data_IF_569806526507
#
_entry.id   IF_569806526507
#
_cell.length_a   1.000
_cell.length_b   1.000
_cell.length_c   1.000
_cell.angle_alpha   90.00
_cell.angle_beta   90.00
_cell.angle_gamma   90.00
#
_symmetry.space_group_name_H-M   'P 1'
#
loop_
_entity.id
_entity.type
_entity.pdbx_description
1 polymer ?
#
# COMPACT_ATOMS: atom_id res chain seq x y z
N UNK A 1 -31.15 -16.70 16.30
CA UNK A 1 -32.34 -15.32 16.09
C UNK A 1 -31.45 -13.98 16.50
N UNK A 2 -31.44 -13.87 17.43
CA UNK A 2 -31.01 -12.22 17.52
C UNK A 2 -30.01 -11.16 17.27
N UNK A 3 -29.02 -11.61 16.39
CA UNK A 3 -28.04 -10.78 15.69
C UNK A 3 -28.83 -9.85 14.26
N UNK A 4 -30.16 -10.10 14.08
CA UNK A 4 -30.57 -9.38 13.02
C UNK A 4 -30.50 -7.38 13.36
N UNK A 5 -31.21 -7.84 14.40
CA UNK A 5 -31.79 -6.08 14.41
C UNK A 5 -30.22 -5.20 15.20
N UNK A 6 -29.00 -5.54 15.82
CA UNK A 6 -28.43 -5.12 15.55
C UNK A 6 -27.56 -4.86 14.37
N UNK A 7 -27.61 -5.62 13.62
CA UNK A 7 -27.42 -5.58 11.81
C UNK A 7 -28.12 -4.80 11.16
N UNK A 8 -29.30 -4.91 11.21
CA UNK A 8 -30.28 -3.66 10.64
C UNK A 8 -29.96 -2.65 11.10
N UNK A 9 -29.64 -2.05 12.43
CA UNK A 9 -29.58 -0.87 13.37
C UNK A 9 -28.33 -0.11 12.69
N UNK A 10 -27.40 -1.39 12.64
CA UNK A 10 -25.86 -0.58 12.01
C UNK A 10 -25.84 -0.54 10.40
N UNK A 11 -26.42 -0.64 9.59
CA UNK A 11 -26.68 -0.81 8.41
C UNK A 11 -27.49 0.65 8.05
N UNK A 12 -28.96 0.76 8.69
CA UNK A 12 -29.36 2.08 8.81
C UNK A 12 -28.51 3.28 9.26
N UNK A 13 -28.30 3.04 10.16
CA UNK A 13 -26.20 4.57 10.67
C UNK A 13 -25.85 4.60 9.47
N UNK A 14 -25.48 3.67 9.28
CA UNK A 14 -24.13 3.98 8.10
C UNK A 14 -24.83 4.27 6.84
N UNK A 15 -26.13 4.08 6.47
CA UNK A 15 -27.09 4.38 5.49
C UNK A 15 -26.90 6.08 5.06
N UNK A 16 -27.47 6.37 6.85
CA UNK A 16 -27.61 7.95 6.70
C UNK A 16 -26.57 8.71 7.18
N UNK A 17 -25.44 8.06 7.53
CA UNK A 17 -24.21 9.04 7.83
C UNK A 17 -23.78 8.97 6.28
N UNK A 18 -23.59 8.02 5.52
CA UNK A 18 -23.64 8.19 3.80
C UNK A 18 -24.34 9.38 3.29
N UNK A 19 -25.51 9.11 3.28
CA UNK A 19 -26.46 10.00 2.82
C UNK A 19 -26.52 11.39 3.05
N UNK A 20 -26.17 11.84 4.42
CA UNK A 20 -25.50 13.02 4.59
C UNK A 20 -24.21 13.49 3.72
N UNK A 21 -23.18 13.00 3.83
CA UNK A 21 -22.40 13.28 3.22
C UNK A 21 -22.51 13.38 1.69
N UNK A 22 -22.84 12.36 1.16
CA UNK A 22 -23.88 12.47 -0.43
C UNK A 22 -24.47 13.69 -0.56
N UNK A 23 -25.39 14.02 0.02
CA UNK A 23 -26.24 14.84 -0.05
C UNK A 23 -25.37 16.60 -0.32
N UNK A 24 -24.38 16.84 1.02
CA UNK A 24 -24.18 17.97 1.27
C UNK A 24 -22.74 17.92 0.26
N UNK A 25 -22.31 17.10 -0.11
CA UNK A 25 -20.37 17.07 -1.12
C UNK A 25 -20.41 16.13 -2.02
N UNK A 26 -21.45 15.23 -2.05
CA UNK A 26 -21.19 14.23 -3.19
C UNK A 26 -21.91 14.74 -4.88
N UNK A 27 -22.20 15.51 -5.18
CA UNK A 27 -22.78 15.77 -6.49
C UNK A 27 -22.02 16.24 -7.43
N UNK A 28 -21.40 15.18 -8.13
CA UNK A 28 -20.98 15.32 -9.36
C UNK A 28 -19.08 15.60 -8.96
N UNK A 29 -18.97 15.85 -8.13
CA UNK A 29 -17.52 17.06 -8.25
C UNK A 29 -16.29 15.64 -7.65
N UNK A 30 -16.81 14.76 -7.18
CA UNK A 30 -15.11 13.29 -7.11
C UNK A 30 -15.16 13.02 -8.14
N UNK A 31 -15.97 12.43 -9.12
CA UNK A 31 -16.22 12.16 -10.65
C UNK A 31 -15.24 12.54 -11.14
N UNK A 32 -15.61 14.27 -11.48
CA UNK A 32 -14.45 15.07 -12.10
C UNK A 32 -13.00 14.94 -11.75
N UNK A 33 -12.80 15.15 -10.14
CA UNK A 33 -11.26 14.83 -9.46
C UNK A 33 -10.48 13.52 -9.91
N UNK A 34 -10.94 12.44 -10.32
CA UNK A 34 -10.40 11.80 -10.46
C UNK A 34 -10.32 10.95 -12.54
N UNK A 35 -11.22 11.30 -12.69
CA UNK A 35 -11.23 11.14 -14.31
C UNK A 35 -9.80 11.37 -14.50
N UNK A 36 -8.87 12.54 -14.64
CA UNK A 36 -8.10 13.46 -14.61
C UNK A 36 -6.40 11.94 -14.54
N UNK A 37 -7.03 10.94 -14.25
CA UNK A 37 -5.89 10.14 -13.51
C UNK A 37 -6.43 8.59 -13.75
N UNK A 38 -7.35 8.35 -13.90
CA UNK A 38 -8.45 7.01 -13.75
C UNK A 38 -9.04 7.16 -15.23
N UNK A 39 -8.70 5.96 -15.98
CA UNK A 39 -9.99 5.63 -16.64
C UNK A 39 -11.38 5.76 -16.18
N UNK A 40 -12.27 6.64 -16.68
CA UNK A 40 -13.85 6.43 -15.82
C UNK A 40 -13.57 6.81 -14.66
N UNK A 41 -12.93 7.44 -13.94
CA UNK A 41 -12.35 7.45 -12.59
C UNK A 41 -12.63 6.25 -11.28
N UNK A 42 -11.86 5.32 -12.41
CA UNK A 42 -11.58 3.68 -11.61
C UNK A 42 -10.28 3.33 -10.91
N UNK A 43 -9.99 3.21 -10.33
CA UNK A 43 -8.48 2.35 -9.98
C UNK A 43 -8.77 0.81 -10.51
N UNK A 44 -8.63 0.75 -11.09
CA UNK A 44 -9.19 -0.66 -12.39
C UNK A 44 -7.58 -1.55 -11.78
N UNK A 45 -7.09 -1.18 -11.88
CA UNK A 45 -5.54 -1.74 -11.46
C UNK A 45 -5.78 -2.36 -10.39
N UNK A 46 -5.85 -1.65 -9.23
CA UNK A 46 -6.72 -2.11 -7.94
C UNK A 46 -7.34 -3.52 -7.98
N UNK A 47 -8.38 -3.15 -8.80
CA UNK A 47 -9.65 -3.91 -8.81
C UNK A 47 -9.30 -4.89 -9.57
N UNK A 48 -8.28 -5.07 -9.99
CA UNK A 48 -7.87 -6.34 -11.19
C UNK A 48 -7.18 -7.10 -10.15
N UNK A 49 -6.18 -6.55 -9.69
CA UNK A 49 -4.74 -7.10 -8.47
C UNK A 49 -5.90 -7.99 -7.08
N UNK A 50 -6.66 -7.11 -6.31
CA UNK A 50 -7.77 -7.58 -6.06
C UNK A 50 -8.90 -8.62 -5.95
N UNK A 51 -9.09 -8.94 -7.23
CA UNK A 51 -9.92 -9.86 -7.99
C UNK A 51 -8.90 -11.01 -7.87
N UNK A 52 -7.58 -11.09 -8.60
CA UNK A 52 -6.79 -11.99 -8.89
C UNK A 52 -6.55 -12.49 -7.72
N UNK A 53 -6.24 -12.05 -7.10
CA UNK A 53 -5.47 -12.44 -5.04
C UNK A 53 -7.02 -12.88 -4.28
N UNK A 54 -8.17 -12.62 -4.54
CA UNK A 54 -9.16 -13.15 -3.80
C UNK A 54 -10.04 -14.67 -4.85
N UNK A 55 -9.85 -14.68 -6.29
CA UNK A 55 -9.53 -15.44 -7.26
C UNK A 55 -9.10 -16.61 -6.70
N UNK A 56 -7.52 -16.46 -6.48
CA UNK A 56 -6.93 -17.52 -6.15
C UNK A 56 -7.05 -18.38 -4.69
N UNK A 57 -8.06 -16.98 -3.37
CA UNK A 57 -8.46 -17.99 -2.58
C UNK A 57 -9.37 -18.99 -2.90
N UNK A 58 -10.34 -18.40 -3.80
CA UNK A 58 -11.82 -18.93 -4.00
C UNK A 58 -11.54 -20.48 -4.24
N UNK A 59 -10.91 -19.84 -5.18
CA UNK A 59 -10.42 -21.18 -6.17
C UNK A 59 -9.26 -22.25 -6.23
N UNK A 60 -8.57 -22.02 -5.65
CA UNK A 60 -6.80 -22.28 -5.55
C UNK A 60 -6.99 -22.79 -4.63
N UNK A 61 -7.37 -22.02 -3.27
CA UNK A 61 -7.34 -22.90 -2.35
C UNK A 61 -8.87 -23.54 -1.49
N UNK A 62 -9.82 -23.49 -2.22
CA UNK A 62 -11.05 -24.01 -1.84
C UNK A 62 -11.72 -23.11 -0.63
N UNK A 63 -11.50 -21.92 -1.13
CA UNK A 63 -11.90 -20.63 0.02
C UNK A 63 -13.80 -20.75 -0.62
N UNK A 64 -14.32 -20.85 -1.54
CA UNK A 64 -15.61 -20.78 -2.03
C UNK A 64 -16.25 -22.27 -1.05
N UNK A 65 -15.95 -23.30 -0.40
CA UNK A 65 -16.29 -24.40 0.14
C UNK A 65 -15.97 -23.71 1.71
N UNK A 66 -14.29 -23.53 1.81
CA UNK A 66 -14.06 -23.29 3.24
C UNK A 66 -13.30 -22.44 3.69
N UNK A 67 -14.20 -21.04 3.40
CA UNK A 67 -14.08 -19.29 3.62
C UNK A 67 -13.28 -19.28 4.99
N UNK A 68 -13.21 -20.36 6.00
CA UNK A 68 -12.37 -20.17 7.57
C UNK A 68 -11.04 -20.72 7.27
N UNK A 69 -11.00 -21.74 6.38
CA UNK A 69 -10.05 -22.69 6.94
C UNK A 69 -9.97 -23.36 5.14
N UNK A 70 -9.20 -22.32 4.59
CA UNK A 70 -8.70 -22.68 3.25
C UNK A 70 -7.81 -23.31 3.13
N UNK A 71 -7.04 -24.46 1.77
CA UNK A 71 -6.00 -25.05 1.73
C UNK A 71 -5.04 -24.17 1.67
N UNK A 72 -3.97 -24.49 2.60
CA UNK A 72 -2.64 -23.68 2.84
C UNK A 72 -1.21 -24.34 2.40
N UNK A 73 -1.04 -25.69 3.07
CA UNK A 73 0.14 -26.42 2.68
C UNK A 73 1.13 -26.34 1.68
N UNK A 74 0.10 -26.45 0.42
CA UNK A 74 0.58 -26.51 -0.84
C UNK A 74 1.41 -24.85 -1.19
N UNK A 75 0.97 -24.06 -0.39
CA UNK A 75 1.20 -22.71 -1.19
C UNK A 75 2.20 -21.98 0.52
N UNK A 76 2.61 -22.22 0.82
CA UNK A 76 3.78 -22.32 2.03
C UNK A 76 4.76 -21.92 1.22
N UNK A 77 5.70 -20.62 1.93
CA UNK A 77 7.33 -21.03 1.36
C UNK A 77 8.26 -22.12 2.08
N UNK A 78 8.20 -23.14 2.16
CA UNK A 78 8.55 -24.30 3.03
C UNK A 78 10.49 -24.37 2.85
N UNK A 79 10.56 -23.89 1.38
CA UNK A 79 12.29 -23.77 0.96
C UNK A 79 12.22 -23.24 -0.18
N UNK A 80 13.49 -22.47 -0.49
CA UNK A 80 14.13 -22.34 -1.78
C UNK A 80 14.33 -22.99 -2.94
N UNK A 81 14.32 -24.55 -2.89
CA UNK A 81 13.67 -25.80 -3.37
C UNK A 81 12.44 -25.82 -3.72
N UNK A 82 11.20 -25.32 -3.16
CA UNK A 82 9.96 -25.75 -2.98
C UNK A 82 9.25 -24.20 -4.43
N UNK A 83 9.27 -24.80 -5.79
CA UNK A 83 8.73 -23.57 -6.80
C UNK A 83 7.43 -22.82 -6.23
N UNK A 84 6.71 -23.62 -6.06
CA UNK A 84 5.13 -23.64 -6.07
C UNK A 84 4.92 -22.35 -4.93
N UNK A 85 5.59 -22.83 -4.00
CA UNK A 85 5.29 -21.77 -2.42
C UNK A 85 5.98 -20.76 -2.88
N UNK A 86 7.23 -20.55 -3.43
CA UNK A 86 7.55 -19.16 -3.40
C UNK A 86 6.88 -18.20 -4.63
N UNK A 87 6.12 -19.16 -6.01
CA UNK A 87 5.57 -18.47 -6.67
C UNK A 87 4.21 -18.00 -5.85
N UNK A 88 3.64 -18.65 -5.22
CA UNK A 88 1.75 -18.60 -5.06
C UNK A 88 2.04 -18.22 -3.51
N UNK A 89 2.75 -17.87 -2.59
CA UNK A 89 2.71 -17.89 -1.43
C UNK A 89 2.33 -16.15 -1.19
N UNK A 90 2.88 -15.13 -1.85
CA UNK A 90 2.63 -13.54 -1.94
C UNK A 90 0.69 -13.58 -2.09
N UNK A 91 0.29 -14.41 -2.72
CA UNK A 91 -1.23 -14.58 -3.09
C UNK A 91 -1.92 -15.57 -2.46
N UNK A 92 -1.78 -16.45 -1.44
CA UNK A 92 -2.63 -16.96 -0.70
C UNK A 92 -2.17 -16.82 0.48
N UNK A 93 -3.56 -17.07 1.50
CA UNK A 93 -3.95 -16.65 2.54
C UNK A 93 -4.07 -17.49 3.21
N UNK A 94 -4.10 -17.26 4.77
CA UNK A 94 -4.29 -18.33 5.46
C UNK A 94 -5.80 -18.94 6.41
N UNK A 95 -6.32 -17.83 6.28
CA UNK A 95 -8.04 -17.88 6.39
C UNK A 95 -8.54 -16.17 6.09
N UNK A 96 -9.59 -16.25 6.26
CA UNK A 96 -10.66 -15.44 5.63
C UNK A 96 -10.10 -14.24 6.35
N UNK A 97 -10.11 -13.92 7.86
CA UNK A 97 -9.64 -12.29 8.69
C UNK A 97 -7.80 -12.00 7.82
N UNK A 98 -7.22 -13.39 7.29
CA UNK A 98 -6.21 -12.75 6.86
C UNK A 98 -6.20 -12.16 5.70
N UNK A 99 -7.15 -12.82 4.35
CA UNK A 99 -7.91 -11.94 3.20
C UNK A 99 -7.99 -10.67 3.08
N UNK A 100 -9.28 -10.85 4.60
CA UNK A 100 -10.13 -9.56 4.01
C UNK A 100 -9.08 -8.36 5.22
N UNK A 101 -8.45 -8.71 5.74
CA UNK A 101 -6.76 -8.34 6.54
C UNK A 101 -6.13 -7.09 5.49
N UNK A 102 -5.40 -7.65 4.14
CA UNK A 102 -4.80 -7.70 3.18
C UNK A 102 -5.53 -6.76 2.15
N UNK A 103 -6.68 -7.21 1.77
CA UNK A 103 -7.73 -6.84 0.64
C UNK A 103 -8.17 -5.33 1.25
N UNK A 104 -8.74 -5.22 2.83
CA UNK A 104 -8.86 -3.91 3.12
C UNK A 104 -8.03 -2.41 2.72
N UNK A 105 -6.68 -3.05 3.19
CA UNK A 105 -5.28 -2.13 3.58
C UNK A 105 -4.96 -2.25 1.83
N UNK A 106 -5.29 -3.16 0.57
CA UNK A 106 -5.06 -2.86 -0.71
C UNK A 106 -5.76 -1.96 -1.19
N UNK A 107 -7.40 -2.14 -0.82
CA UNK A 107 -8.23 -1.26 -1.16
C UNK A 107 -8.13 0.27 -1.09
N UNK A 108 -7.67 0.78 0.70
CA UNK A 108 -7.14 1.66 0.85
C UNK A 108 -6.13 2.35 0.66
N UNK A 109 -4.42 1.94 0.34
CA UNK A 109 -3.08 2.40 0.00
C UNK A 109 -3.50 2.45 -1.55
N UNK A 110 -3.34 1.11 -2.44
CA UNK A 110 -3.27 0.96 -3.80
C UNK A 110 -3.96 2.13 -5.00
N UNK A 111 -5.29 2.46 -4.31
CA UNK A 111 -5.76 3.75 -5.09
C UNK A 111 -4.62 5.07 -5.17
N UNK A 112 -4.07 5.00 -4.21
CA UNK A 112 -3.31 6.29 -3.69
C UNK A 112 -2.26 5.98 -4.91
N UNK A 113 -1.72 5.01 -4.83
CA UNK A 113 -0.17 4.54 -5.97
C UNK A 113 -0.58 4.81 -7.15
N UNK A 114 -1.78 4.18 -7.29
CA UNK A 114 -2.24 3.89 -8.72
C UNK A 114 -2.52 5.48 -9.30
N UNK A 115 -3.25 6.37 -8.48
CA UNK A 115 -3.09 8.04 -8.84
C UNK A 115 -2.19 8.55 -9.13
N UNK A 116 -1.48 8.21 -8.33
CA UNK A 116 0.51 8.74 -8.28
C UNK A 116 0.79 8.06 -9.93
N UNK A 117 0.89 7.01 -9.80
CA UNK A 117 0.86 6.30 -11.61
C UNK A 117 0.19 7.07 -12.45
N UNK A 118 -0.73 6.72 -12.74
CA UNK A 118 -1.34 7.52 -13.80
C UNK A 118 -2.01 6.48 -14.82
N UNK A 119 -3.18 6.72 -15.34
CA UNK A 119 -3.38 5.78 -16.34
C UNK A 119 -2.82 6.14 -17.34
N UNK A 120 -3.01 7.71 -17.66
CA UNK A 120 -2.94 8.42 -18.95
C UNK A 120 -0.89 9.24 -18.81
N UNK A 121 0.03 8.27 -19.41
CA UNK A 121 0.95 8.71 -19.83
C UNK A 121 1.59 10.27 -19.85
N UNK A 122 2.38 10.67 -18.90
CA UNK A 122 2.86 12.48 -18.84
C UNK A 122 3.04 12.57 -20.37
N UNK A 123 2.03 13.88 -20.51
CA UNK A 123 2.55 14.65 -21.92
C UNK A 123 4.12 14.71 -22.10
N UNK A 124 4.56 14.07 -22.86
CA UNK A 124 6.20 14.31 -22.92
C UNK A 124 6.29 15.16 -24.00
N UNK A 125 5.87 16.47 -24.05
CA UNK A 125 5.58 17.77 -25.15
C UNK A 125 5.32 18.11 -26.09
N UNK A 126 5.09 18.94 -27.10
CA UNK A 126 4.13 18.89 -27.95
C UNK A 126 4.17 18.38 -28.62
N UNK A 127 5.05 17.56 -29.37
CA UNK A 127 5.37 16.43 -30.43
C UNK A 127 4.54 15.28 -30.59
N UNK A 128 4.80 14.76 -29.19
CA UNK A 128 3.93 13.25 -29.05
C UNK A 128 2.18 13.66 -28.80
N UNK A 129 2.16 14.76 -28.40
CA UNK A 129 0.72 15.26 -28.51
C UNK A 129 0.04 15.07 -29.89
N UNK A 130 1.17 16.18 -30.83
CA UNK A 130 0.48 15.96 -32.10
C UNK A 130 0.59 14.52 -33.10
N UNK A 131 1.34 13.53 -32.91
CA UNK A 131 1.75 12.31 -33.41
C UNK A 131 0.58 11.63 -32.42
N UNK A 132 0.24 11.88 -31.21
CA UNK A 132 -0.89 11.07 -31.13
C UNK A 132 -2.68 11.51 -31.35
N UNK A 133 -2.67 12.51 -31.76
CA UNK A 133 -3.95 13.08 -32.77
C UNK A 133 -3.57 12.34 -33.76
N UNK A 134 -2.48 12.49 -34.56
CA UNK A 134 -2.26 11.68 -35.94
C UNK A 134 -2.61 10.83 -36.04
N UNK A 135 -2.77 9.50 -35.16
CA UNK A 135 -2.83 7.85 -35.00
C UNK A 135 -1.66 7.47 -34.82
N UNK A 136 -0.32 8.07 -34.67
CA UNK A 136 0.43 7.43 -34.00
C UNK A 136 0.31 6.22 -32.95
N UNK A 137 0.97 4.86 -33.30
CA UNK A 137 0.70 3.58 -32.45
C UNK A 137 1.83 3.84 -31.09
N UNK A 138 1.32 4.42 -30.35
CA UNK A 138 1.95 4.66 -29.12
C UNK A 138 2.22 3.30 -28.58
N UNK A 139 3.50 2.59 -28.59
CA UNK A 139 3.72 1.09 -27.94
C UNK A 139 2.96 0.97 -27.04
N UNK A 140 2.78 -0.06 -26.65
CA UNK A 140 1.75 -1.00 -25.72
C UNK A 140 1.96 -0.28 -24.46
N UNK A 141 2.81 -0.02 -23.65
CA UNK A 141 2.72 1.24 -22.30
C UNK A 141 2.79 2.49 -22.27
N UNK A 142 2.10 2.89 -23.44
CA UNK A 142 1.32 4.03 -23.84
C UNK A 142 -0.34 3.86 -23.25
N UNK A 143 -1.26 2.86 -23.45
CA UNK A 143 -1.64 2.41 -23.66
C UNK A 143 -2.65 2.43 -22.18
N UNK A 144 -3.82 3.21 -21.65
CA UNK A 144 -4.44 3.85 -20.59
C UNK A 144 -4.87 2.01 -20.47
N UNK A 145 -5.47 1.27 -21.19
CA UNK A 145 -6.13 -0.10 -20.73
C UNK A 145 -5.03 -0.39 -20.25
N UNK A 146 -3.41 -1.20 -21.11
CA UNK A 146 -2.38 -1.50 -20.85
C UNK A 146 -1.60 -1.13 -19.07
N UNK A 147 -1.83 0.05 -19.44
CA UNK A 147 -1.10 0.52 -18.01
C UNK A 147 -1.83 0.33 -16.49
N UNK A 148 -3.44 -0.06 -16.81
CA UNK A 148 -4.41 0.41 -15.68
C UNK A 148 -4.30 -1.51 -15.34
N UNK A 149 -5.09 -2.31 -16.72
CA UNK A 149 -4.92 -3.95 -16.30
C UNK A 149 -4.19 -4.70 -16.28
N UNK A 150 -3.02 -4.09 -17.05
CA UNK A 150 -1.72 -5.50 -16.95
C UNK A 150 -0.77 -4.74 -15.91
N UNK A 151 -0.14 -3.31 -16.93
CA UNK A 151 1.06 -3.30 -15.73
C UNK A 151 1.13 -3.14 -14.20
N UNK A 152 0.11 -2.31 -13.61
CA UNK A 152 -0.12 -1.81 -12.13
C UNK A 152 -0.67 -3.22 -11.86
N UNK A 153 -1.63 -3.58 -11.98
CA UNK A 153 -1.35 -5.35 -11.94
C UNK A 153 0.01 -6.37 -11.59
N UNK A 154 0.53 -5.89 -12.39
CA UNK A 154 1.92 -7.01 -12.66
C UNK A 154 2.77 -6.71 -11.56
N UNK A 155 3.30 -5.38 -11.27
CA UNK A 155 3.82 -5.02 -10.47
C UNK A 155 3.38 -5.18 -9.16
N UNK A 156 2.37 -5.20 -8.55
CA UNK A 156 1.84 -5.49 -7.51
C UNK A 156 1.94 -6.92 -7.06
N UNK A 157 1.69 -7.66 -8.09
CA UNK A 157 2.32 -8.87 -8.15
C UNK A 157 3.65 -9.58 -7.93
N UNK A 158 4.33 -8.48 -8.60
CA UNK A 158 5.46 -8.93 -8.59
C UNK A 158 6.19 -8.23 -7.62
N UNK A 159 5.73 -7.11 -6.28
CA UNK A 159 6.08 -7.10 -5.10
C UNK A 159 5.84 -8.32 -4.07
N UNK A 160 4.40 -8.70 -4.14
CA UNK A 160 3.98 -9.82 -3.68
C UNK A 160 4.97 -11.03 -3.89
N UNK A 161 5.87 -11.57 -4.80
CA UNK A 161 6.40 -12.47 -5.04
C UNK A 161 7.91 -12.13 -4.30
N UNK A 162 8.42 -10.51 -4.55
CA UNK A 162 9.72 -10.62 -4.31
C UNK A 162 9.64 -10.58 -3.03
N UNK A 163 9.07 -10.19 -1.78
CA UNK A 163 8.49 -10.03 -0.24
C UNK A 163 8.35 -11.59 -0.19
N UNK A 164 7.63 -12.56 -0.70
CA UNK A 164 7.17 -14.25 -0.12
C UNK A 164 9.10 -14.23 -0.86
N UNK A 165 9.18 -14.14 -1.74
CA UNK A 165 10.95 -15.42 -1.96
C UNK A 165 12.05 -14.61 -0.86
N UNK A 166 11.93 -13.72 -0.79
CA UNK A 166 13.06 -13.17 -0.18
C UNK A 166 12.51 -12.70 1.89
N UNK A 167 11.77 -13.60 1.78
CA UNK A 167 11.50 -13.32 3.77
C UNK A 167 11.91 -14.96 4.14
N UNK A 168 12.37 -14.48 5.03
CA UNK A 168 12.99 -16.10 5.89
C UNK A 168 11.79 -16.78 6.54
N UNK A 169 11.89 -18.33 6.31
CA UNK A 169 10.85 -19.12 7.14
C UNK A 169 9.35 -19.25 6.14
N UNK A 170 8.60 -19.97 7.05
CA UNK A 170 7.80 -20.45 6.21
C UNK A 170 6.59 -19.18 5.93
N UNK A 171 6.39 -18.42 4.97
CA UNK A 171 5.69 -17.25 4.73
C UNK A 171 4.51 -17.64 4.24
N UNK A 172 3.11 -16.76 4.20
CA UNK A 172 2.05 -16.77 3.04
C UNK A 172 1.77 -15.48 3.52
N UNK A 173 0.86 -14.52 2.46
CA UNK A 173 -0.09 -13.98 2.24
C UNK A 173 0.47 -12.65 1.11
N UNK A 174 -0.48 -11.35 1.07
CA UNK A 174 0.02 -10.49 0.21
C UNK A 174 0.13 -9.55 0.93
N UNK A 175 0.44 -9.38 2.29
CA UNK A 175 1.08 -8.22 3.41
C UNK A 175 2.44 -7.72 2.92
N UNK A 176 3.54 -8.29 2.19
CA UNK A 176 4.38 -7.61 1.89
C UNK A 176 4.75 -6.68 0.56
N UNK A 177 3.21 -6.63 -0.20
CA UNK A 177 2.98 -6.15 -1.14
C UNK A 177 2.10 -5.00 -0.80
N UNK A 178 1.23 -4.97 0.38
CA UNK A 178 0.39 -4.40 0.71
C UNK A 178 1.12 -3.04 1.80
N UNK A 179 2.34 -3.34 2.01
CA UNK A 179 3.56 -2.77 2.91
C UNK A 179 4.47 -1.78 1.89
N UNK A 180 4.72 -2.65 0.11
CA UNK A 180 5.14 -1.60 -0.73
C UNK A 180 4.37 -0.71 -1.11
N UNK A 181 2.99 -1.22 -0.99
CA UNK A 181 1.79 0.37 -1.47
C UNK A 181 2.06 1.52 -0.54
N UNK A 182 2.07 0.57 0.55
CA UNK A 182 2.13 1.47 1.81
C UNK A 182 3.14 3.19 1.75
N UNK A 183 4.33 1.98 1.50
CA UNK A 183 5.63 2.67 1.92
C UNK A 183 5.76 3.69 0.20
N UNK A 184 5.23 2.91 -1.10
CA UNK A 184 5.27 4.11 -1.92
C UNK A 184 4.27 5.28 -1.87
N UNK A 185 3.12 4.79 -1.30
CA UNK A 185 1.96 5.86 -1.12
C UNK A 185 2.38 6.67 0.32
N UNK A 186 2.87 6.74 1.10
CA UNK A 186 3.47 7.61 2.27
C UNK A 186 4.41 8.44 1.93
N UNK A 187 5.04 8.18 0.93
CA UNK A 187 6.57 8.90 -0.23
C UNK A 187 5.76 10.20 -0.97
N UNK A 188 4.42 9.76 -1.51
CA UNK A 188 4.14 10.47 -2.42
C UNK A 188 2.92 11.45 -2.50
N UNK A 189 2.03 10.89 -1.17
CA UNK A 189 1.00 11.26 -0.41
C UNK A 189 0.83 11.02 0.98
N UNK A 190 1.92 11.72 1.79
CA UNK A 190 1.62 11.34 3.04
C UNK A 190 0.56 11.70 3.79
N UNK A 191 -0.28 12.65 4.13
CA UNK A 191 -1.42 12.72 4.53
C UNK A 191 -2.63 12.14 3.77
N UNK A 192 -2.47 11.86 2.60
CA UNK A 192 -3.62 10.93 2.08
C UNK A 192 -3.77 9.35 2.72
N UNK A 193 -2.01 9.33 2.50
CA UNK A 193 -1.89 7.89 3.28
C UNK A 193 -1.95 7.90 4.73
N UNK A 194 -2.10 8.46 5.77
CA UNK A 194 -2.67 8.36 6.87
C UNK A 194 -4.23 8.06 6.90
N UNK A 195 -4.65 8.81 6.54
CA UNK A 195 -6.54 9.34 6.07
C UNK A 195 -6.84 8.12 5.90
N UNK A 196 -6.04 6.96 4.69
CA UNK A 196 -6.48 5.98 4.43
C UNK A 196 -6.21 4.90 5.35
N UNK A 197 -5.24 4.89 5.93
CA UNK A 197 -4.73 4.38 7.59
C UNK A 197 -5.78 4.40 8.35
N UNK A 198 -6.16 5.47 9.13
CA UNK A 198 -7.37 5.37 9.92
C UNK A 198 -9.09 4.74 9.15
N UNK A 199 -8.86 5.09 7.95
CA UNK A 199 -10.30 4.78 7.29
C UNK A 199 -10.24 3.47 6.80
N UNK A 200 -9.04 2.67 6.85
CA UNK A 200 -8.54 1.29 6.42
C UNK A 200 -9.45 0.79 8.01
N UNK A 201 -9.20 1.07 9.09
CA UNK A 201 -9.26 0.48 10.40
C UNK A 201 -10.88 0.96 10.70
N UNK A 202 -11.47 1.90 10.43
CA UNK A 202 -12.92 2.39 10.81
C UNK A 202 -13.54 1.36 9.68
N UNK A 203 -13.16 1.11 8.41
CA UNK A 203 -13.87 -0.24 7.77
C UNK A 203 -14.25 -1.25 8.35
N UNK A 204 -12.28 -2.17 8.90
CA UNK A 204 -12.25 -3.06 9.53
C UNK A 204 -13.51 -3.36 10.72
N UNK A 205 -13.49 -2.31 11.57
CA UNK A 205 -14.21 -2.32 13.12
C UNK A 205 -15.69 -2.30 12.26
N UNK A 206 -16.49 -1.73 11.31
CA UNK A 206 -17.29 -1.99 10.73
C UNK A 206 -17.74 -3.16 10.38
N UNK A 207 -17.05 -4.17 9.27
CA UNK A 207 -16.49 -5.34 9.12
C UNK A 207 -17.04 -6.34 10.36
N UNK A 208 -16.27 -6.52 11.40
CA UNK A 208 -16.04 -7.14 12.65
C UNK A 208 -17.33 -6.60 12.93
N UNK A 209 -18.17 -5.19 13.45
CA UNK A 209 -19.22 -5.56 13.98
C UNK A 209 -20.24 -5.90 13.31
N UNK A 210 -20.53 -6.20 11.88
CA UNK A 210 -21.37 -6.82 11.12
C UNK A 210 -21.41 -8.17 10.92
N UNK A 211 -19.94 -8.76 10.67
CA UNK A 211 -19.97 -9.91 11.01
C UNK A 211 -20.37 -11.09 12.88
N UNK A 212 -19.74 -10.04 13.59
CA UNK A 212 -19.42 -10.73 15.04
C UNK A 212 -20.44 -9.72 15.72
N UNK A 213 -21.86 -9.39 15.40
CA UNK A 213 -22.45 -8.42 16.12
C UNK A 213 -22.80 -8.28 17.68
N UNK A 214 -21.98 -9.92 18.09
CA UNK A 214 -22.14 -9.85 19.83
C UNK A 214 -21.80 -11.31 19.64
N UNK A 215 -20.43 -10.68 20.63
CA UNK A 215 -19.28 -12.03 20.75
C UNK A 215 -19.72 -12.06 22.03
N UNK A 216 -20.02 -13.11 22.70
CA UNK A 216 -19.68 -14.02 23.92
C UNK A 216 -18.15 -14.52 24.08
N UNK A 217 -17.70 -14.32 25.18
CA UNK A 217 -16.81 -15.00 25.60
C UNK A 217 -16.58 -15.67 26.94
N UNK A 218 -16.34 -17.28 27.32
CA UNK A 218 -16.10 -17.89 28.42
C UNK A 218 -14.83 -17.37 28.75
N UNK A 219 -14.57 -17.68 30.30
CA UNK A 219 -13.04 -17.71 30.79
C UNK A 219 -12.93 -19.30 31.10
N UNK A 220 -11.93 -19.91 30.17
CA UNK A 220 -11.29 -21.17 29.98
C UNK A 220 -10.12 -21.16 29.99
N UNK A 221 -9.89 -22.03 30.54
CA UNK A 221 -8.11 -22.50 31.12
C UNK A 221 -7.52 -23.26 29.54
N UNK A 222 -7.15 -22.38 29.03
CA UNK A 222 -6.83 -22.99 27.69
C UNK A 222 -5.29 -23.08 27.39
N UNK A 223 -4.57 -24.09 26.24
CA UNK A 223 -2.91 -24.33 26.67
C UNK A 223 -2.26 -23.04 26.51
N UNK A 224 -1.58 -22.58 26.50
CA UNK A 224 -0.33 -21.35 26.53
C UNK A 224 -0.18 -21.26 24.94
N UNK A 225 -0.99 -20.17 24.22
CA UNK A 225 -0.62 -19.68 22.80
C UNK A 225 0.30 -19.00 22.70
N UNK A 226 1.07 -18.84 21.38
CA UNK A 226 2.26 -17.81 21.20
C UNK A 226 1.76 -16.83 21.21
N UNK A 227 2.32 -15.25 21.38
CA UNK A 227 2.06 -13.90 21.87
C UNK A 227 1.54 -13.58 20.37
N UNK A 228 0.20 -12.24 20.13
CA UNK A 228 0.33 -12.26 18.88
C UNK A 228 1.04 -11.93 17.85
N UNK A 229 1.80 -11.32 18.28
CA UNK A 229 3.25 -10.47 17.70
C UNK A 229 4.38 -12.04 16.84
N UNK A 230 4.22 -12.53 17.77
CA UNK A 230 4.72 -14.24 16.87
C UNK A 230 5.42 -14.49 15.71
N UNK A 231 3.69 -14.29 15.21
CA UNK A 231 3.21 -14.82 13.94
C UNK A 231 2.78 -13.95 12.85
N UNK A 232 4.00 -12.42 12.94
CA UNK A 232 4.07 -11.49 11.81
C UNK A 232 4.96 -11.26 11.51
N UNK A 233 4.60 -11.61 10.01
CA UNK A 233 6.14 -11.41 9.13
C UNK A 233 6.69 -10.56 8.90
N UNK A 234 7.25 -9.27 10.35
CA UNK A 234 7.92 -8.45 10.16
C UNK A 234 9.36 -8.29 9.00
N UNK A 235 9.80 -9.50 8.65
CA UNK A 235 10.44 -9.00 7.31
C UNK A 235 10.31 -8.76 6.39
N UNK A 236 8.99 -9.46 5.82
CA UNK A 236 8.41 -9.45 4.77
C UNK A 236 8.02 -7.61 4.86
N UNK A 237 7.18 -7.26 5.67
CA UNK A 237 6.04 -5.95 5.73
C UNK A 237 7.73 -4.94 5.64
N UNK A 238 8.65 -4.71 6.15
CA UNK A 238 9.86 -3.84 6.04
C UNK A 238 10.31 -4.47 4.80
N UNK A 239 11.01 -5.34 4.41
CA UNK A 239 11.38 -5.50 3.04
C UNK A 239 10.02 -4.59 1.92
N UNK A 240 8.90 -5.10 2.08
CA UNK A 240 7.61 -4.74 1.02
C UNK A 240 8.08 -3.08 1.40
N UNK A 241 8.24 -2.24 2.75
CA UNK A 241 8.14 -0.81 2.70
C UNK A 241 9.16 -0.25 1.61
N UNK A 242 10.37 -0.92 2.02
CA UNK A 242 11.69 -0.36 1.62
C UNK A 242 11.07 -0.41 0.28
N UNK A 243 10.97 -1.35 -0.23
CA UNK A 243 10.88 -1.37 -2.14
C UNK A 243 9.77 -0.27 -2.54
N UNK A 244 8.92 -0.48 -1.66
CA UNK A 244 7.73 1.04 -1.78
C UNK A 244 7.84 1.99 -1.78
N UNK A 245 8.96 2.59 -0.61
CA UNK A 245 10.26 3.93 -0.16
C UNK A 245 10.85 4.61 -1.66
N UNK A 246 11.52 2.92 -2.69
CA UNK A 246 12.71 3.54 -3.40
C UNK A 246 11.73 3.68 -4.78
N UNK A 247 10.61 2.95 -5.11
CA UNK A 247 10.03 2.61 -6.50
C UNK A 247 9.22 4.53 -6.06
N UNK A 248 8.72 4.76 -4.91
CA UNK A 248 7.76 5.67 -4.95
C UNK A 248 9.16 7.09 -4.88
N UNK A 249 10.34 7.48 -4.42
CA UNK A 249 11.08 8.22 -4.81
C UNK A 249 11.54 8.32 -6.12
N UNK A 250 11.65 7.12 -6.46
CA UNK A 250 12.29 6.75 -8.29
C UNK A 250 10.80 7.69 -9.23
N UNK A 251 9.64 7.43 -8.88
CA UNK A 251 8.71 8.36 -9.50
C UNK A 251 8.94 9.89 -8.78
N UNK A 252 9.55 10.20 -7.83
CA UNK A 252 9.26 11.64 -7.73
C UNK A 252 10.33 12.08 -8.62
N UNK A 253 11.74 11.67 -8.40
CA UNK A 253 12.75 11.95 -8.73
C UNK A 253 12.67 12.20 -10.57
N UNK A 254 12.09 11.13 -11.14
CA UNK A 254 11.81 11.18 -12.87
C UNK A 254 10.65 12.74 -13.04
N UNK A 255 9.57 12.57 -12.15
CA UNK A 255 8.89 13.81 -12.02
C UNK A 255 9.48 15.11 -11.99
N UNK A 256 10.38 15.13 -11.31
CA UNK A 256 11.42 16.44 -11.09
C UNK A 256 10.49 17.02 -9.75
N UNK A 257 9.79 15.93 -9.10
CA UNK A 257 9.01 16.80 -7.74
C UNK A 257 9.55 16.11 -6.27
N UNK A 258 9.46 17.38 -5.49
CA UNK A 258 9.72 17.43 -3.83
C UNK A 258 8.66 17.17 -2.92
N UNK A 259 8.62 15.88 -2.41
CA UNK A 259 7.77 16.32 -1.31
C UNK A 259 7.98 17.06 -0.09
N UNK A 260 7.37 17.70 0.61
CA UNK A 260 7.38 18.04 1.90
C UNK A 260 7.84 17.08 3.10
N UNK A 261 8.96 17.28 3.31
CA UNK A 261 9.81 16.85 4.39
C UNK A 261 9.35 16.05 5.55
N UNK A 262 8.55 17.18 6.43
CA UNK A 262 7.60 16.72 7.50
C UNK A 262 6.85 16.08 7.34
N UNK A 263 6.16 16.12 6.38
CA UNK A 263 4.55 15.51 6.01
C UNK A 263 5.36 14.00 5.87
N UNK A 264 6.54 13.99 5.11
CA UNK A 264 7.07 12.15 4.44
C UNK A 264 7.01 11.80 6.15
N UNK A 265 8.06 12.79 7.00
CA UNK A 265 8.86 12.09 8.26
C UNK A 265 7.34 11.74 9.35
N UNK A 266 6.50 12.29 9.40
CA UNK A 266 5.34 11.78 10.34
C UNK A 266 4.50 10.93 9.70
N UNK A 267 4.61 10.78 8.19
CA UNK A 267 3.49 10.00 7.50
C UNK A 267 4.37 8.57 7.87
N UNK A 268 5.70 8.15 7.85
CA UNK A 268 6.76 7.35 7.83
C UNK A 268 6.00 6.62 9.36
N UNK A 269 6.42 8.07 10.06
CA UNK A 269 6.65 7.42 12.09
C UNK A 269 5.56 6.85 12.13
N UNK A 270 4.27 7.44 11.90
CA UNK A 270 2.59 7.10 12.13
C UNK A 270 2.15 5.69 11.58
N UNK A 271 2.67 5.57 10.10
CA UNK A 271 1.93 4.54 9.44
C UNK A 271 3.48 3.43 10.08
N UNK A 272 4.69 3.53 10.33
CA UNK A 272 5.42 2.27 10.79
C UNK A 272 5.09 2.59 11.82
N UNK A 273 4.38 2.86 13.26
CA UNK A 273 3.94 2.54 14.22
C UNK A 273 2.96 2.07 14.26
N UNK A 274 1.85 2.35 13.49
CA UNK A 274 0.83 1.80 13.82
C UNK A 274 0.67 0.28 13.20
N UNK A 275 1.40 0.43 12.13
CA UNK A 275 2.00 -0.70 11.10
C UNK A 275 2.84 -2.02 11.81
N UNK A 276 2.77 -1.64 12.82
CA UNK A 276 3.92 -2.59 13.66
C UNK A 276 5.09 -2.99 12.60
N UNK A 277 5.39 -1.96 12.06
CA UNK A 277 7.23 -1.83 11.52
C UNK A 277 7.95 -2.35 12.52
N UNK A 278 7.98 -1.74 13.42
CA UNK A 278 9.02 -1.51 15.03
C UNK A 278 9.15 -2.98 15.43
N UNK A 279 8.52 -4.45 14.66
CA UNK A 279 8.33 -5.75 15.62
C UNK A 279 10.14 -5.44 14.94
N UNK A 280 10.81 -6.29 16.11
CA UNK A 280 11.68 -6.67 15.53
C UNK A 280 11.92 -8.07 16.84
N UNK A 281 11.62 -9.47 16.22
CA UNK A 281 12.17 -10.67 17.12
C UNK A 281 12.80 -11.44 16.94
N UNK A 282 13.38 -11.60 17.92
CA UNK A 282 14.41 -13.09 17.65
C UNK A 282 14.03 -14.13 18.37
N UNK A 283 14.59 -15.37 18.28
CA UNK A 283 14.25 -16.52 18.80
C UNK A 283 15.65 -17.21 19.48
N UNK A 284 15.73 -17.23 20.92
CA UNK A 284 17.08 -17.57 21.51
C UNK A 284 16.40 -18.93 22.46
N UNK A 285 17.15 -19.91 22.51
CA UNK A 285 16.82 -21.40 22.39
C UNK A 285 14.78 -22.21 22.36
N UNK A 286 13.65 -21.18 23.67
CA UNK A 286 12.79 -21.59 23.50
C UNK A 286 11.95 -20.15 23.34
N UNK A 287 12.73 -19.22 23.62
CA UNK A 287 12.10 -18.16 24.05
C UNK A 287 11.95 -16.94 22.73
N UNK A 288 10.91 -16.28 22.57
CA UNK A 288 10.78 -15.22 21.32
C UNK A 288 10.81 -13.96 22.46
N UNK A 289 11.96 -13.16 21.59
CA UNK A 289 12.29 -12.05 22.58
C UNK A 289 11.48 -11.02 21.54
N UNK A 290 11.37 -9.79 22.17
CA UNK A 290 10.38 -8.72 21.26
C UNK A 290 11.62 -7.57 22.04
N UNK A 291 12.40 -7.15 20.84
CA UNK A 291 12.88 -5.50 21.18
C UNK A 291 12.34 -4.70 20.93
N UNK A 292 11.10 -4.10 21.10
CA UNK A 292 10.33 -2.98 21.26
C UNK A 292 10.97 -1.50 21.13
N UNK A 293 11.61 -1.70 22.68
CA UNK A 293 12.66 -0.04 22.41
C UNK A 293 13.26 0.32 21.18
N UNK A 294 14.38 -0.87 20.86
CA UNK A 294 15.16 -0.61 19.20
C UNK A 294 14.46 -0.44 18.18
N UNK A 295 13.02 -1.20 17.81
CA UNK A 295 12.26 -1.12 17.27
C UNK A 295 11.65 -0.01 16.85
N UNK A 296 11.02 0.44 17.85
CA UNK A 296 10.62 1.96 17.94
C UNK A 296 12.02 2.84 17.77
N UNK A 297 13.27 2.63 18.68
CA UNK A 297 14.17 3.69 17.38
C UNK A 297 14.31 3.47 15.87
N UNK A 298 14.58 2.32 15.61
CA UNK A 298 14.73 2.05 14.09
C UNK A 298 13.53 2.63 13.26
N UNK A 299 12.55 2.58 13.97
CA UNK A 299 10.93 3.40 12.67
C UNK A 299 11.45 4.59 13.02
N UNK A 300 11.88 5.48 14.29
CA UNK A 300 12.15 6.76 14.26
C UNK A 300 13.04 7.27 12.92
N UNK A 301 14.58 6.12 13.43
CA UNK A 301 15.76 6.80 12.07
C UNK A 301 15.45 6.40 10.86
N UNK A 302 14.44 4.95 9.93
CA UNK A 302 14.04 4.92 8.97
C UNK A 302 12.89 6.55 8.92
N UNK A 303 12.34 6.98 9.59
CA UNK A 303 11.67 7.93 8.64
C UNK A 303 12.53 9.21 8.51
N UNK A 304 13.72 9.40 8.93
CA UNK A 304 14.81 10.71 8.97
C UNK A 304 15.05 9.92 7.76
N UNK A 305 15.24 8.73 7.18
CA UNK A 305 16.30 8.19 5.99
C UNK A 305 15.09 8.78 5.04
N UNK A 306 13.74 8.05 5.10
CA UNK A 306 13.03 8.00 4.05
C UNK A 306 12.98 9.37 3.71
N UNK A 307 12.40 10.30 4.62
CA UNK A 307 12.30 12.06 4.19
C UNK A 307 13.60 12.34 3.57
N UNK A 308 14.51 12.08 4.06
CA UNK A 308 16.24 12.45 3.52
C UNK A 308 15.92 12.29 2.13
N UNK A 309 16.04 10.94 1.75
CA UNK A 309 16.10 10.41 0.34
C UNK A 309 15.06 10.67 -0.57
N UNK A 310 13.43 11.00 0.08
CA UNK A 310 12.30 11.62 -0.96
C UNK A 310 12.92 13.18 -1.57
N UNK A 311 13.40 13.67 -0.37
CA UNK A 311 13.59 15.22 -0.55
C UNK A 311 15.57 15.82 -1.08
N UNK A 312 16.31 14.57 -1.60
CA UNK A 312 17.34 15.12 -2.18
C UNK A 312 17.32 15.20 -3.30
N UNK A 313 18.24 16.00 -3.73
CA UNK A 313 17.96 16.81 -4.69
C UNK A 313 19.05 16.01 -6.12
N UNK A 314 18.66 16.41 -7.31
CA UNK A 314 19.55 16.19 -8.62
C UNK A 314 19.85 17.19 -8.73
N UNK A 315 20.99 17.83 -8.20
CA UNK A 315 21.62 19.05 -9.02
C UNK A 315 22.64 18.39 -10.12
N UNK A 316 22.48 19.24 -10.96
CA UNK A 316 23.23 19.29 -11.92
C UNK A 316 24.64 20.17 -11.33
N UNK A 317 26.07 19.09 -11.71
CA UNK A 317 26.79 19.93 -11.14
C UNK A 317 27.06 20.58 -12.26
N UNK A 318 26.41 21.91 -12.52
CA UNK A 318 27.33 23.60 -13.48
C UNK A 318 27.16 24.69 -12.53
N UNK A 319 28.76 24.37 -12.60
CA UNK A 319 29.65 25.21 -12.07
C UNK A 319 29.40 26.56 -12.97
N UNK A 320 28.87 27.67 -13.23
CA UNK A 320 29.08 28.92 -13.27
C UNK A 320 28.81 29.92 -12.08
N UNK A 321 30.38 29.97 -11.84
CA UNK A 321 31.28 30.89 -11.44
C UNK A 321 30.91 32.39 -12.11
N UNK A 322 30.07 33.32 -12.73
CA UNK A 322 30.09 34.54 -12.97
C UNK A 322 31.09 35.60 -11.99
N UNK A 323 32.32 35.90 -12.81
CA UNK A 323 33.27 37.07 -11.84
C UNK A 323 32.50 38.07 -11.83
N UNK A 324 32.70 38.75 -10.41
CA UNK A 324 31.93 40.10 -10.30
C UNK A 324 33.26 41.20 -11.00
N UNK A 325 32.16 41.85 -11.54
CA UNK A 325 33.02 43.34 -12.00
C UNK A 325 32.10 44.36 -11.40
N UNK A 326 32.72 45.24 -10.50
CA UNK A 326 32.39 46.61 -10.17
C UNK A 326 33.04 47.69 -10.90
N UNK A 327 32.93 48.73 -10.42
CA UNK A 327 32.21 49.89 -10.19
C UNK A 327 32.13 51.06 -11.39
N UNK A 328 31.50 51.54 -11.68
CA UNK A 328 31.85 53.43 -11.82
C UNK A 328 31.02 53.77 -10.95
N UNK A 329 30.87 54.94 -10.33
CA UNK A 329 30.74 56.24 -9.85
C UNK A 329 31.76 57.18 -11.14
N UNK A 330 31.38 58.50 -11.81
CA UNK A 330 30.89 59.44 -10.97
C UNK A 330 30.43 60.51 -12.30
N UNK A 331 30.30 61.56 -11.95
CA UNK A 331 29.63 62.83 -11.53
C UNK A 331 28.74 63.31 -12.56
N UNK A 332 27.22 64.78 -12.48
CA UNK A 332 26.90 65.62 -12.96
C UNK A 332 26.54 65.51 -14.33
N UNK A 333 25.37 66.35 -14.48
CA UNK A 333 25.03 67.58 -14.72
C UNK A 333 23.45 67.23 -14.42
#
# INVERSE_FOLDING_TARGET
>A
MLHTPTRVGLVAALVFAFAVVWYYEGRGRWRARLADRFVLGVPWGTLVTVAVVVGFYLFAQSGLEHWESPVVYPFVTWSYFYPTGILTAGIAHGSAGHIVGNMTGTLAFAPIVEYAWGHYPPASGGRERLERRRGGSGGLLGQPAVRALVVFPAVLLLAAFVTAALSFGPGLGFSGAVFAIAGFAVVNYPVTTLVALVASSAVRTVYTALTEPVVRATVESGAPSPPPWASIAFQAHMLGFLLGVVAGGLLLRHRGRRPALGRVFFGTFLLGTVQALWLLVWFEDETLILYRGAGVALVSVLSVLVAAAAGASSAPSGWSSSPSARPSGSPGW
#
